data_IF_637551573181
#
_entry.id   IF_637551573181
#
_cell.length_a   1.000
_cell.length_b   1.000
_cell.length_c   1.000
_cell.angle_alpha   90.00
_cell.angle_beta   90.00
_cell.angle_gamma   90.00
#
_symmetry.space_group_name_H-M   'P 1'
#
loop_
_entity.id
_entity.type
_entity.pdbx_description
1 polymer ?
#
# COMPACT_ATOMS: atom_id res chain seq x y z
N UNK A 1 -0.61 -16.20 -14.87
CA UNK A 1 -1.61 -16.31 -13.86
C UNK A 1 -1.28 -15.61 -12.87
N UNK A 2 -1.68 -14.96 -11.62
CA UNK A 2 -1.07 -15.16 -10.00
C UNK A 2 -1.35 -16.49 -9.56
N UNK A 3 -0.14 -17.38 -9.04
CA UNK A 3 0.09 -18.26 -8.45
C UNK A 3 -0.92 -18.10 -7.25
N UNK A 4 -1.88 -19.53 -7.73
CA UNK A 4 -2.99 -19.40 -6.89
C UNK A 4 -2.73 -20.74 -5.42
N UNK A 5 -1.95 -20.01 -4.50
CA UNK A 5 -1.26 -20.27 -3.66
C UNK A 5 -2.59 -20.63 -2.34
N UNK A 6 -3.64 -19.84 -2.52
CA UNK A 6 -4.66 -19.64 -1.38
C UNK A 6 -5.69 -20.70 -1.60
N UNK A 7 -6.52 -21.22 -0.59
CA UNK A 7 -7.32 -22.22 -0.52
C UNK A 7 -8.65 -21.66 -1.42
N UNK A 8 -9.18 -20.26 -1.23
CA UNK A 8 -10.09 -19.83 -2.18
C UNK A 8 -9.47 -19.25 -3.04
N UNK A 9 -10.20 -19.58 -4.53
CA UNK A 9 -10.05 -18.90 -5.77
C UNK A 9 -10.17 -17.27 -5.77
N UNK A 10 -9.08 -16.64 -5.80
CA UNK A 10 -8.78 -15.11 -6.02
C UNK A 10 -9.03 -14.79 -7.50
N UNK A 11 -9.86 -13.89 -7.50
CA UNK A 11 -10.33 -13.04 -8.95
C UNK A 11 -10.72 -11.70 -8.09
N UNK A 12 -10.74 -10.21 -8.94
CA UNK A 12 -11.35 -9.33 -9.16
C UNK A 12 -12.45 -9.15 -9.58
N UNK A 13 -13.17 -8.64 -8.67
CA UNK A 13 -14.96 -9.23 -8.89
C UNK A 13 -15.42 -8.11 -9.70
N UNK A 14 -14.83 -6.99 -10.18
CA UNK A 14 -15.25 -6.01 -11.62
C UNK A 14 -14.94 -7.07 -12.73
N UNK A 15 -13.77 -7.83 -12.84
CA UNK A 15 -13.77 -8.60 -14.11
C UNK A 15 -14.62 -9.68 -14.21
N UNK A 16 -15.07 -9.89 -15.37
CA UNK A 16 -16.12 -10.67 -16.02
C UNK A 16 -14.58 -11.63 -16.32
N UNK A 17 -14.34 -13.02 -15.54
CA UNK A 17 -13.67 -14.11 -16.56
C UNK A 17 -14.05 -15.06 -17.29
N UNK A 18 -15.50 -15.19 -17.57
CA UNK A 18 -16.21 -15.92 -18.01
C UNK A 18 -16.41 -14.97 -19.22
N UNK A 19 -16.23 -14.01 -19.80
CA UNK A 19 -16.90 -13.41 -20.82
C UNK A 19 -16.61 -14.48 -22.23
N UNK A 20 -17.62 -15.19 -22.86
CA UNK A 20 -17.66 -15.93 -23.94
C UNK A 20 -17.00 -15.12 -25.29
N UNK A 21 -17.23 -13.78 -25.65
CA UNK A 21 -16.53 -13.59 -26.60
C UNK A 21 -15.11 -13.32 -26.18
N UNK A 22 -14.30 -13.25 -25.42
CA UNK A 22 -12.89 -12.83 -25.07
C UNK A 22 -12.69 -14.94 -25.04
N UNK A 23 -13.04 -15.35 -24.56
CA UNK A 23 -12.91 -17.22 -24.17
C UNK A 23 -12.74 -17.84 -25.99
N UNK A 24 -13.56 -17.47 -26.88
CA UNK A 24 -14.02 -17.99 -28.26
C UNK A 24 -13.24 -17.11 -28.91
N UNK A 25 -12.92 -16.03 -29.03
CA UNK A 25 -11.50 -15.56 -29.47
C UNK A 25 -10.61 -16.25 -29.32
N UNK A 26 -9.82 -16.74 -28.29
CA UNK A 26 -8.83 -17.75 -28.07
C UNK A 26 -7.77 -16.38 -27.28
N UNK A 27 -8.12 -15.23 -26.31
CA UNK A 27 -7.55 -14.45 -25.74
C UNK A 27 -7.22 -14.73 -24.76
N UNK A 28 -5.85 -15.37 -24.12
CA UNK A 28 -5.48 -16.05 -23.19
C UNK A 28 -5.38 -14.73 -22.00
N UNK A 29 -5.40 -13.33 -22.14
CA UNK A 29 -5.18 -12.36 -21.36
C UNK A 29 -6.37 -12.15 -21.18
N UNK A 30 -6.50 -12.05 -19.70
CA UNK A 30 -7.76 -11.87 -18.91
C UNK A 30 -7.31 -9.65 -18.58
N UNK A 31 -8.40 -9.11 -19.27
CA UNK A 31 -8.16 -7.72 -18.76
C UNK A 31 -7.87 -7.41 -17.11
N UNK A 32 -7.22 -6.34 -16.80
CA UNK A 32 -7.05 -6.13 -15.10
C UNK A 32 -7.68 -4.81 -14.84
N UNK A 33 -8.36 -4.93 -14.04
CA UNK A 33 -8.97 -3.73 -13.43
C UNK A 33 -7.95 -2.74 -11.97
N UNK A 34 -7.98 -1.83 -12.91
CA UNK A 34 -7.01 -0.30 -12.19
C UNK A 34 -7.83 0.67 -11.70
N UNK A 35 -7.80 1.64 -11.23
CA UNK A 35 -8.49 2.94 -10.90
C UNK A 35 -7.65 3.92 -10.92
N UNK A 36 -8.01 5.11 -11.20
CA UNK A 36 -7.30 6.34 -10.40
C UNK A 36 -7.45 6.74 -9.12
N UNK A 37 -7.20 7.26 -8.12
CA UNK A 37 -7.66 6.82 -6.60
C UNK A 37 -7.66 8.33 -6.79
N UNK A 38 -7.02 9.34 -7.33
CA UNK A 38 -7.11 11.60 -7.56
C UNK A 38 -6.05 11.51 -6.62
N UNK A 39 -6.17 12.64 -5.99
CA UNK A 39 -5.62 13.27 -5.09
C UNK A 39 -4.08 13.74 -5.71
N UNK A 40 -3.71 13.71 -6.73
CA UNK A 40 -2.54 14.09 -7.46
C UNK A 40 -1.68 12.55 -7.71
N UNK A 41 -2.12 11.77 -6.65
CA UNK A 41 -1.05 9.97 -6.92
C UNK A 41 -1.11 9.50 -7.75
N UNK A 42 -0.06 8.91 -8.69
CA UNK A 42 0.19 8.09 -9.86
C UNK A 42 -0.32 7.11 -9.74
N UNK A 43 -0.88 5.99 -10.60
CA UNK A 43 -0.77 4.65 -10.07
C UNK A 43 0.07 4.28 -11.04
N UNK A 44 0.70 2.83 -9.72
CA UNK A 44 2.22 2.30 -9.71
C UNK A 44 2.09 1.41 -11.25
N UNK A 45 3.12 1.44 -11.55
CA UNK A 45 3.29 0.47 -12.93
C UNK A 45 2.93 -1.38 -12.46
N UNK A 46 3.21 -1.54 -11.26
CA UNK A 46 2.92 -3.04 -11.04
C UNK A 46 1.76 -3.05 -10.42
N UNK A 47 0.60 -2.03 -10.58
CA UNK A 47 -0.80 -1.87 -10.21
C UNK A 47 -1.45 -2.24 -11.27
N UNK A 48 -0.80 -1.85 -12.74
CA UNK A 48 -1.35 -1.96 -13.87
C UNK A 48 -1.00 -3.41 -14.82
N UNK A 49 0.43 -3.52 -14.29
CA UNK A 49 0.71 -4.70 -15.18
C UNK A 49 0.76 -6.13 -14.16
N UNK A 50 0.77 -5.93 -12.77
CA UNK A 50 1.11 -6.73 -11.79
C UNK A 50 -0.18 -8.04 -11.95
N UNK A 51 0.40 -9.04 -11.56
CA UNK A 51 -0.71 -9.98 -11.62
C UNK A 51 -1.45 -10.45 -9.81
N UNK A 52 -0.87 -10.20 -8.89
CA UNK A 52 -1.80 -9.97 -7.71
C UNK A 52 -2.77 -9.77 -7.26
N UNK A 53 -3.94 -10.15 -6.78
CA UNK A 53 -5.11 -10.05 -6.51
C UNK A 53 -5.72 -9.51 -4.95
N UNK A 54 -5.76 -8.34 -5.13
CA UNK A 54 -5.68 -7.70 -3.16
C UNK A 54 -7.28 -6.55 -3.59
N UNK A 55 -7.81 -6.71 -2.84
CA UNK A 55 -9.43 -6.30 -2.03
C UNK A 55 -8.99 -5.04 -1.38
N UNK A 56 -7.79 -4.94 -1.05
CA UNK A 56 -7.77 -3.90 0.07
C UNK A 56 -6.81 -2.70 -0.24
N UNK A 57 -5.92 -2.91 -2.12
CA UNK A 57 -5.61 -2.16 -2.82
C UNK A 57 -5.91 -0.83 -3.15
N UNK A 58 -5.88 0.13 -2.92
CA UNK A 58 -6.48 1.55 -3.34
C UNK A 58 -6.72 1.77 -4.77
N UNK A 59 -5.74 0.73 -5.84
CA UNK A 59 -5.98 0.76 -7.35
C UNK A 59 -6.65 0.19 -7.81
N UNK A 60 -6.52 -1.29 -7.13
CA UNK A 60 -7.03 -2.78 -8.12
C UNK A 60 -8.11 -3.03 -7.17
N UNK A 61 -8.45 -2.69 -6.10
CA UNK A 61 -9.63 -2.97 -5.04
C UNK A 61 -10.46 -1.65 -4.60
N UNK A 62 -11.65 -2.35 -3.56
CA UNK A 62 -12.57 -0.96 -3.58
C UNK A 62 -12.45 -0.24 -2.23
N UNK A 63 -11.26 -0.05 -1.84
CA UNK A 63 -10.83 0.96 -0.96
C UNK A 63 -10.48 2.61 -1.13
N UNK A 64 -11.22 3.37 -0.64
CA UNK A 64 -11.52 4.58 -1.04
C UNK A 64 -10.61 5.15 -0.37
N UNK A 65 -9.97 6.53 -0.59
CA UNK A 65 -8.64 7.24 0.03
C UNK A 65 -9.76 8.16 0.39
N UNK A 66 -9.77 8.93 1.63
CA UNK A 66 -10.14 10.10 2.29
C UNK A 66 -9.54 10.78 3.58
N UNK A 67 -10.04 11.86 3.18
CA UNK A 67 -9.31 12.54 4.81
C UNK A 67 -8.00 12.68 5.03
N UNK A 68 -7.41 12.20 5.80
CA UNK A 68 -6.02 12.60 6.20
C UNK A 68 -5.25 11.94 5.11
N UNK A 69 -3.86 12.21 4.70
CA UNK A 69 -2.34 12.14 4.09
C UNK A 69 -1.64 12.12 4.88
N UNK A 70 -1.02 11.32 5.82
CA UNK A 70 0.08 11.33 6.42
C UNK A 70 1.16 10.86 6.11
N UNK A 71 2.69 11.39 6.53
CA UNK A 71 3.73 11.09 6.12
C UNK A 71 4.54 10.13 7.29
N UNK A 72 5.48 9.45 6.80
CA UNK A 72 6.15 8.83 8.34
C UNK A 72 7.32 7.67 7.54
N UNK A 73 7.78 7.33 8.71
CA UNK A 73 9.34 6.08 8.38
C UNK A 73 8.84 4.63 8.85
N UNK A 74 8.60 3.98 7.82
CA UNK A 74 8.68 2.28 8.10
C UNK A 74 9.61 1.82 9.14
N UNK A 75 8.87 1.30 10.06
CA UNK A 75 9.60 0.71 11.51
C UNK A 75 9.47 -0.78 10.66
N UNK A 76 8.45 -1.30 11.09
CA UNK A 76 8.29 -2.58 10.29
C UNK A 76 7.69 -3.40 9.44
N UNK A 77 7.76 -4.51 8.74
CA UNK A 77 7.71 -4.73 7.46
C UNK A 77 7.51 -6.24 7.91
N UNK A 78 7.00 -6.77 8.69
CA UNK A 78 6.63 -8.01 8.98
C UNK A 78 5.44 -9.06 8.88
N UNK A 79 3.89 -8.18 8.75
CA UNK A 79 3.26 -8.85 8.61
C UNK A 79 2.50 -8.74 7.31
N UNK A 80 1.87 -9.74 6.79
CA UNK A 80 1.29 -9.55 5.62
C UNK A 80 0.49 -8.39 5.16
N UNK A 81 1.16 -7.93 4.09
CA UNK A 81 0.64 -6.64 3.42
C UNK A 81 0.55 -5.79 4.57
N UNK A 82 1.28 -5.74 5.44
CA UNK A 82 0.84 -4.62 6.37
C UNK A 82 2.16 -3.96 7.21
N UNK A 83 2.14 -3.03 7.10
CA UNK A 83 3.14 -1.95 7.68
C UNK A 83 2.88 -1.47 8.79
N UNK A 84 4.26 -0.71 9.70
CA UNK A 84 3.95 0.04 10.51
C UNK A 84 5.19 1.15 10.28
N UNK A 85 4.06 2.38 10.29
CA UNK A 85 4.28 3.88 10.22
C UNK A 85 4.81 4.43 11.44
N UNK A 86 5.95 4.98 11.45
CA UNK A 86 6.65 5.70 12.82
C UNK A 86 6.27 7.18 12.48
N UNK A 87 5.47 7.90 13.46
CA UNK A 87 5.56 9.33 12.68
C UNK A 87 5.79 9.90 14.28
N UNK A 88 7.15 10.62 13.91
CA UNK A 88 7.90 11.56 15.18
C UNK A 88 7.06 13.15 15.05
N UNK A 89 6.94 13.67 16.10
CA UNK A 89 6.53 15.00 16.05
C UNK A 89 6.71 15.91 17.71
N UNK A 90 7.12 16.86 17.58
CA UNK A 90 7.20 17.89 18.99
C UNK A 90 5.73 17.93 19.74
N UNK A 91 5.72 18.16 20.61
CA UNK A 91 4.50 17.90 21.84
C UNK A 91 5.34 19.38 22.50
N UNK A 92 4.78 20.58 22.64
CA UNK A 92 4.68 21.49 23.17
C UNK A 92 4.26 21.74 24.58
N UNK A 93 4.87 21.89 25.55
CA UNK A 93 4.91 21.98 27.01
C UNK A 93 4.61 23.26 27.35
N UNK A 94 3.70 23.68 27.85
CA UNK A 94 3.08 25.20 27.84
C UNK A 94 3.91 25.58 29.23
N UNK A 95 3.88 25.49 30.36
CA UNK A 95 4.32 25.56 31.67
C UNK A 95 5.95 25.72 31.19
N UNK A 96 7.08 25.13 30.53
CA UNK A 96 8.33 25.50 30.19
C UNK A 96 8.62 26.11 28.88
N UNK A 97 7.42 26.38 28.05
CA UNK A 97 7.21 26.78 26.19
C UNK A 97 8.80 26.57 26.26
N UNK A 98 8.90 24.68 26.08
CA UNK A 98 9.45 24.08 25.14
C UNK A 98 9.12 23.20 24.63
N UNK A 99 9.94 22.31 23.82
CA UNK A 99 9.09 20.97 22.86
C UNK A 99 9.42 19.37 23.54
N UNK A 100 8.65 18.54 23.55
CA UNK A 100 9.14 17.20 23.72
C UNK A 100 9.19 16.05 22.67
N UNK A 101 9.91 15.41 22.70
CA UNK A 101 9.74 14.29 20.95
C UNK A 101 8.68 13.32 21.61
N UNK A 102 8.06 13.20 21.31
CA UNK A 102 6.83 12.11 20.99
C UNK A 102 6.51 11.41 19.74
N UNK A 103 6.14 10.07 19.76
CA UNK A 103 6.09 9.20 18.22
C UNK A 103 4.78 8.96 18.29
N UNK A 104 4.39 8.13 17.36
CA UNK A 104 2.93 7.48 17.08
C UNK A 104 3.35 6.13 15.96
N UNK A 105 2.84 5.34 16.47
CA UNK A 105 2.85 4.06 15.16
C UNK A 105 1.55 4.11 15.08
N UNK A 106 1.00 3.92 13.39
CA UNK A 106 0.62 3.84 12.53
C UNK A 106 0.31 2.73 11.50
N UNK A 107 -0.67 1.24 11.77
CA UNK A 107 -0.50 0.46 11.22
C UNK A 107 -1.35 0.69 10.14
N UNK A 108 -0.76 0.68 8.66
CA UNK A 108 -1.13 0.82 7.30
C UNK A 108 -0.99 -0.13 6.11
N UNK A 109 -2.00 -0.62 5.68
CA UNK A 109 -2.29 -1.69 4.40
C UNK A 109 -0.87 -1.40 3.79
N UNK A 110 -0.07 -2.59 3.27
CA UNK A 110 0.62 -2.10 1.83
C UNK A 110 -0.56 -2.90 0.96
N UNK A 111 0.23 -2.21 0.00
CA UNK A 111 -0.51 -3.10 -1.72
C UNK A 111 0.71 -4.06 -1.73
N UNK A 112 0.60 -5.31 -2.61
CA UNK A 112 1.63 -5.69 -3.31
C UNK A 112 2.00 -5.07 -4.77
N UNK A 113 1.54 -3.96 -4.86
CA UNK A 113 2.00 -2.93 -6.25
C UNK A 113 3.33 -2.17 -5.51
N UNK A 114 3.30 -2.74 -4.21
CA UNK A 114 4.97 -1.98 -3.48
C UNK A 114 5.69 -3.20 -2.84
N UNK A 115 6.47 -3.78 -3.82
CA UNK A 115 7.33 -5.01 -3.45
C UNK A 115 8.58 -4.71 -2.68
N UNK A 116 9.20 -3.19 -3.03
CA UNK A 116 10.65 -2.85 -2.02
C UNK A 116 10.29 -1.83 -1.38
N UNK A 117 9.72 -2.18 -0.36
CA UNK A 117 9.68 -1.95 1.10
C UNK A 117 10.23 -2.06 2.17
N UNK A 118 11.43 -1.17 2.40
CA UNK A 118 12.40 -1.73 3.43
C UNK A 118 11.98 -0.73 4.99
N UNK A 119 12.18 -1.56 5.72
CA UNK A 119 12.39 -0.45 7.27
C UNK A 119 13.53 0.70 7.11
N UNK A 120 12.90 1.75 7.23
CA UNK A 120 13.81 3.14 7.30
C UNK A 120 13.10 3.82 5.95
N UNK A 121 12.13 3.30 4.66
CA UNK A 121 11.93 4.06 4.21
C UNK A 121 10.55 5.30 4.36
N UNK A 122 10.63 6.36 3.94
CA UNK A 122 9.89 7.24 3.91
C UNK A 122 8.41 6.76 2.66
N UNK A 123 7.33 7.22 3.66
CA UNK A 123 5.98 6.55 3.21
C UNK A 123 4.97 7.36 3.06
N UNK A 124 3.95 7.22 1.98
CA UNK A 124 2.80 8.73 2.45
C UNK A 124 1.79 7.75 2.05
N UNK A 125 1.23 7.81 4.05
CA UNK A 125 -0.03 6.82 3.82
C UNK A 125 -1.49 7.63 3.32
N UNK A 126 -2.38 7.23 3.04
CA UNK A 126 -3.80 7.68 2.92
C UNK A 126 -4.67 7.38 3.82
N UNK A 127 -5.87 7.77 4.76
CA UNK A 127 -6.92 7.29 5.37
C UNK A 127 -7.80 6.84 4.39
N UNK A 128 -8.10 5.35 5.15
CA UNK A 128 -9.07 4.61 4.19
C UNK A 128 -10.15 4.25 5.47
N UNK A 129 -11.22 3.69 4.50
CA UNK A 129 -12.26 2.98 5.64
C UNK A 129 -11.84 2.17 6.36
N UNK A 130 -11.97 1.39 7.78
CA UNK A 130 -11.21 0.73 8.11
C UNK A 130 -11.69 -0.67 7.64
N UNK A 131 -10.10 -1.31 7.57
CA UNK A 131 -9.72 -2.51 6.96
C UNK A 131 -9.65 -3.57 8.26
N UNK A 132 -9.67 -3.24 9.30
CA UNK A 132 -9.32 -4.34 10.13
C UNK A 132 -9.27 -3.53 11.57
N UNK A 133 -9.15 -4.66 12.78
CA UNK A 133 -8.90 -3.84 13.60
C UNK A 133 -7.89 -2.56 14.14
N UNK A 134 -6.87 -2.62 13.20
CA UNK A 134 -6.20 -1.31 13.71
C UNK A 134 -6.09 -0.84 12.08
N UNK A 135 -5.77 -1.17 11.33
CA UNK A 135 -5.56 -0.49 10.32
C UNK A 135 -6.86 0.12 9.63
N UNK A 136 -6.10 1.31 9.46
CA UNK A 136 -7.24 2.43 9.25
C UNK A 136 -6.45 3.74 7.71
N UNK A 137 -5.47 3.26 7.69
CA UNK A 137 -4.70 3.86 6.59
C UNK A 137 -4.31 3.09 5.56
N UNK A 138 -3.75 3.36 4.31
CA UNK A 138 -3.40 2.65 2.96
C UNK A 138 -2.06 3.78 2.73
N UNK A 139 -0.95 2.76 2.26
CA UNK A 139 0.63 2.86 1.37
C UNK A 139 -0.35 3.58 0.19
N UNK A 140 0.65 4.85 -0.33
CA UNK A 140 -0.06 5.65 -1.45
C UNK A 140 1.23 5.66 -2.42
N UNK A 141 2.37 6.15 -2.02
CA UNK A 141 3.46 6.43 -2.36
C UNK A 141 4.78 6.24 -1.23
N UNK A 142 5.83 5.48 -1.94
CA UNK A 142 6.71 5.18 -1.31
C UNK A 142 8.02 5.86 -1.38
N UNK A 143 8.40 6.76 -0.80
CA UNK A 143 9.81 7.76 -1.05
C UNK A 143 10.85 7.20 -0.64
N UNK A 144 11.48 6.09 -1.76
CA UNK A 144 12.78 4.89 -0.81
C UNK A 144 13.56 5.95 -0.62
N UNK A 145 14.27 6.28 0.73
CA UNK A 145 15.25 6.65 1.20
C UNK A 145 17.25 6.50 0.39
N UNK A 146 17.25 8.01 0.06
CA UNK A 146 18.27 8.07 -0.11
C UNK A 146 19.42 6.83 0.56
N UNK A 147 20.13 6.00 -0.08
CA UNK A 147 21.01 5.15 0.19
C UNK A 147 21.77 6.28 1.42
N UNK A 148 21.31 5.68 2.77
CA UNK A 148 22.72 6.06 3.39
C UNK A 148 24.12 5.25 3.18
N UNK A 149 25.17 6.62 3.15
CA UNK A 149 26.17 6.24 2.08
C UNK A 149 26.97 4.59 2.83
N UNK A 150 27.27 3.82 1.61
CA UNK A 150 28.02 2.67 2.03
C UNK A 150 27.41 1.77 3.20
N UNK A 151 26.25 0.95 2.41
CA UNK A 151 25.98 -0.51 2.80
C UNK A 151 25.82 -1.14 2.26
N UNK A 152 26.67 -2.65 2.12
CA UNK A 152 26.90 -3.45 1.77
C UNK A 152 25.87 -4.22 1.70
N UNK A 153 24.61 -4.63 0.88
CA UNK A 153 23.77 -5.38 1.25
C UNK A 153 24.75 -6.86 1.01
N UNK A 154 24.44 -7.29 2.33
CA UNK A 154 25.27 -9.16 1.95
C UNK A 154 24.32 -10.12 1.58
N UNK A 155 23.92 -10.45 0.67
CA UNK A 155 22.99 -11.14 -0.13
C UNK A 155 21.61 -11.24 -0.06
#
# INVERSE_FOLDING_TARGET
MAEQVERAFLKQPTINLNNKARILAGNKKVPRYVRNIGLGFKTPREASEGTYIDKKCPWTGNCSIRGNILTGVVLKNKMTRTIVVRRDYLHFVKKYRRFEKRHKNVPAHCSPAFRDIAPGDLVTIGECRPLSKTVRFNVLKVNKAGSTKKGFAKF
#
